data_IF_342690890894
#
_entry.id   IF_342690890894
#
_cell.length_a   1.000
_cell.length_b   1.000
_cell.length_c   1.000
_cell.angle_alpha   90.00
_cell.angle_beta   90.00
_cell.angle_gamma   90.00
#
_symmetry.space_group_name_H-M   'P 1'
#
loop_
_entity.id
_entity.type
_entity.pdbx_description
1 polymer ?
#
# COMPACT_ATOMS: atom_id res chain seq x y z
N UNK A 1 23.28 55.79 -2.99
CA UNK A 1 23.46 54.40 -3.45
C UNK A 1 23.57 53.13 -2.05
N UNK A 2 24.35 53.93 -1.38
CA UNK A 2 24.54 52.84 -0.67
C UNK A 2 23.97 52.27 0.65
N UNK A 3 22.47 53.28 0.96
CA UNK A 3 21.54 52.76 2.06
C UNK A 3 20.87 51.94 0.82
N UNK A 4 20.52 51.86 -0.43
CA UNK A 4 19.85 51.48 -1.04
C UNK A 4 20.76 49.43 -1.41
N UNK A 5 21.72 49.43 -1.55
CA UNK A 5 22.53 48.63 -1.33
C UNK A 5 22.18 47.44 -0.20
N UNK A 6 22.52 48.72 0.79
CA UNK A 6 22.38 47.96 2.73
C UNK A 6 20.97 47.33 2.95
N UNK A 7 20.01 47.78 2.31
CA UNK A 7 18.65 47.78 2.39
C UNK A 7 18.68 46.23 1.91
N UNK A 8 19.10 46.42 0.10
CA UNK A 8 19.10 44.81 -0.45
C UNK A 8 19.71 43.98 0.17
N UNK A 9 21.11 44.18 0.77
CA UNK A 9 21.51 42.49 1.40
C UNK A 9 20.82 42.40 2.67
N UNK A 10 20.34 43.20 3.20
CA UNK A 10 19.33 42.55 4.30
C UNK A 10 17.75 42.32 3.87
N UNK A 11 17.39 42.88 2.67
CA UNK A 11 16.55 41.78 2.41
C UNK A 11 16.36 40.21 2.03
N UNK A 12 18.02 40.41 0.97
CA UNK A 12 18.92 38.88 0.58
C UNK A 12 18.61 37.99 2.45
N UNK A 13 19.15 38.57 3.18
CA UNK A 13 19.40 37.70 3.91
C UNK A 13 18.12 37.76 5.03
N UNK A 14 17.42 38.52 4.88
CA UNK A 14 15.98 38.00 5.27
C UNK A 14 15.32 36.73 4.97
N UNK A 15 15.55 37.08 3.24
CA UNK A 15 14.87 35.93 2.53
C UNK A 15 15.73 34.51 2.62
N UNK A 16 17.21 34.56 3.08
CA UNK A 16 17.89 33.69 3.03
C UNK A 16 16.99 32.83 4.74
N UNK A 17 17.08 33.70 6.29
CA UNK A 17 16.60 33.09 7.12
C UNK A 17 15.25 32.45 7.02
N UNK A 18 14.19 32.95 6.15
CA UNK A 18 13.15 32.35 6.20
C UNK A 18 13.26 31.13 5.06
N UNK A 19 14.04 31.03 4.15
CA UNK A 19 14.27 29.61 4.06
C UNK A 19 14.90 28.44 4.64
N UNK A 20 15.93 29.42 5.72
CA UNK A 20 16.19 28.61 6.56
C UNK A 20 15.25 27.90 7.74
N UNK A 21 14.39 28.59 8.00
CA UNK A 21 12.93 28.59 8.74
C UNK A 21 12.08 27.58 8.83
N UNK A 22 12.18 28.08 7.43
CA UNK A 22 10.97 26.61 5.91
C UNK A 22 11.76 25.36 6.15
N UNK A 23 12.81 24.88 5.83
CA UNK A 23 13.59 23.99 6.17
C UNK A 23 13.86 23.64 7.55
N UNK A 24 13.67 23.97 8.40
CA UNK A 24 13.49 23.46 9.99
C UNK A 24 12.63 23.26 10.17
N UNK A 25 11.27 23.86 9.74
CA UNK A 25 10.06 23.18 9.72
C UNK A 25 9.80 22.33 9.22
N UNK A 26 10.06 21.99 7.79
CA UNK A 26 9.78 20.76 7.27
C UNK A 26 10.39 19.57 7.64
N UNK A 27 11.56 19.48 8.20
CA UNK A 27 12.15 18.53 8.94
C UNK A 27 11.94 18.13 10.02
N UNK A 28 11.37 19.33 10.94
CA UNK A 28 10.60 19.19 12.30
C UNK A 28 8.86 17.62 11.47
N UNK A 29 8.70 18.65 10.93
CA UNK A 29 7.56 17.80 10.32
C UNK A 29 7.94 16.10 9.67
N UNK A 30 8.84 16.19 8.97
CA UNK A 30 9.23 14.38 8.62
C UNK A 30 9.04 13.58 9.98
N UNK A 31 9.80 14.24 10.75
CA UNK A 31 10.47 13.78 12.07
C UNK A 31 9.01 13.72 12.68
N UNK A 32 8.36 14.50 12.99
CA UNK A 32 6.72 13.75 13.27
C UNK A 32 6.21 12.53 12.71
N UNK A 33 5.90 12.33 11.19
CA UNK A 33 5.65 11.65 10.41
C UNK A 33 6.53 10.83 10.59
N UNK A 34 7.75 10.56 10.51
CA UNK A 34 8.18 9.46 10.91
C UNK A 34 7.89 8.44 12.36
N UNK A 35 7.74 9.75 13.54
CA UNK A 35 7.34 8.80 14.80
C UNK A 35 5.80 8.00 14.63
N UNK A 36 5.12 8.84 14.11
CA UNK A 36 3.95 8.26 13.41
C UNK A 36 3.88 6.85 12.55
N UNK A 37 5.10 7.19 12.03
CA UNK A 37 5.51 5.92 10.88
C UNK A 37 6.05 4.71 12.07
N UNK A 38 6.68 4.50 12.92
CA UNK A 38 7.07 4.11 13.82
C UNK A 38 6.33 3.44 14.75
N UNK A 39 5.35 3.17 14.82
CA UNK A 39 4.25 2.96 15.31
C UNK A 39 3.30 1.80 14.68
N UNK A 40 3.57 2.17 13.52
CA UNK A 40 3.03 0.90 12.77
C UNK A 40 3.51 -0.38 12.56
N UNK A 41 4.88 -0.33 12.62
CA UNK A 41 6.12 -1.75 12.59
C UNK A 41 5.53 -2.74 13.32
N UNK A 42 5.81 -3.90 13.10
CA UNK A 42 4.86 -4.78 13.62
C UNK A 42 3.52 -4.94 13.64
N UNK A 43 2.47 -3.96 12.84
CA UNK A 43 1.59 -3.95 12.41
C UNK A 43 0.79 -4.32 11.08
N UNK A 44 0.06 -5.09 10.96
CA UNK A 44 -0.65 -5.22 9.89
C UNK A 44 -1.24 -4.28 9.12
N UNK A 45 -1.21 -4.51 7.62
CA UNK A 45 -1.76 -2.64 7.00
C UNK A 45 -2.31 -3.69 5.97
N UNK A 46 -3.33 -2.84 5.24
CA UNK A 46 -3.77 -2.82 4.73
C UNK A 46 -3.81 -1.99 3.22
N UNK A 47 -3.33 -2.14 2.45
CA UNK A 47 -2.79 -0.93 1.39
C UNK A 47 -3.26 -1.80 -0.40
N UNK A 48 -2.82 -0.88 -1.46
CA UNK A 48 -3.33 -1.29 -2.48
C UNK A 48 -2.35 -2.12 -2.69
N UNK A 49 -2.90 -3.30 -3.73
CA UNK A 49 -1.97 -4.32 -4.26
C UNK A 49 -2.69 -5.42 -4.96
N UNK A 50 -1.78 -5.97 -5.98
CA UNK A 50 -2.30 -7.09 -6.33
C UNK A 50 -1.08 -8.43 -6.51
N UNK A 51 0.06 -7.96 -5.77
CA UNK A 51 0.80 -9.05 -5.85
C UNK A 51 1.25 -9.34 -4.37
N UNK A 52 2.17 -10.35 -4.13
CA UNK A 52 2.63 -10.59 -2.58
C UNK A 52 3.69 -11.88 -2.87
N UNK A 53 4.54 -11.37 -1.91
CA UNK A 53 5.58 -12.90 -2.30
C UNK A 53 5.47 -13.69 -0.57
N UNK A 54 4.87 -15.03 -0.79
CA UNK A 54 5.08 -15.49 -0.01
C UNK A 54 5.48 -16.72 -0.21
N UNK A 55 5.58 -17.51 1.68
CA UNK A 55 6.35 -19.20 1.73
C UNK A 55 5.08 -19.99 1.67
N UNK A 56 5.92 -21.30 0.92
CA UNK A 56 5.31 -22.18 0.60
C UNK A 56 3.79 -22.78 1.68
N UNK A 57 2.83 -23.00 1.25
CA UNK A 57 1.47 -22.94 2.19
C UNK A 57 1.02 -21.64 2.97
N UNK A 58 1.73 -20.40 3.04
CA UNK A 58 1.55 -19.36 3.90
C UNK A 58 0.55 -18.50 2.59
N UNK A 59 -0.87 -18.21 3.22
CA UNK A 59 -1.73 -18.10 2.95
C UNK A 59 -1.58 -16.17 2.76
N UNK A 60 -3.04 -15.66 2.41
CA UNK A 60 -2.93 -14.02 2.29
C UNK A 60 -4.35 -13.75 2.31
N UNK A 61 -4.45 -12.42 3.00
CA UNK A 61 -5.71 -11.92 3.29
C UNK A 61 -5.53 -10.26 2.54
N UNK A 62 -6.88 -9.78 2.55
CA UNK A 62 -6.82 -8.96 1.48
C UNK A 62 -8.42 -8.06 1.59
N UNK A 63 -8.89 -7.20 0.60
CA UNK A 63 -10.30 -6.80 0.45
C UNK A 63 -10.18 -6.37 -1.04
N UNK A 64 -11.45 -6.37 -1.53
CA UNK A 64 -11.94 -5.98 -2.90
C UNK A 64 -12.51 -4.66 -3.10
N UNK A 65 -13.08 -3.63 -3.60
CA UNK A 65 -14.01 -2.80 -3.97
C UNK A 65 -14.98 -3.16 -4.91
N UNK A 66 -16.50 -3.60 -4.16
CA UNK A 66 -17.36 -3.57 -5.09
C UNK A 66 -18.17 -2.01 -5.77
N UNK A 67 -18.31 -2.08 -6.99
CA UNK A 67 -18.91 -1.19 -7.25
C UNK A 67 -20.68 -0.82 -6.97
N UNK A 68 -21.04 -2.53 -7.09
CA UNK A 68 -22.61 -2.87 -7.28
C UNK A 68 -22.47 -4.33 -6.31
N UNK A 69 -23.84 -4.50 -6.06
CA UNK A 69 -23.96 -5.44 -5.41
C UNK A 69 -24.06 -6.54 -6.38
N UNK A 70 -23.18 -7.49 -6.08
CA UNK A 70 -23.06 -8.67 -6.87
C UNK A 70 -22.98 -10.54 -6.14
N UNK A 71 -23.26 -11.53 -7.16
CA UNK A 71 -23.22 -12.71 -6.81
C UNK A 71 -21.98 -13.39 -7.16
N UNK A 72 -21.82 -12.56 -8.66
CA UNK A 72 -20.09 -12.91 -9.34
C UNK A 72 -19.03 -12.79 -8.95
N UNK A 73 -18.97 -12.03 -7.48
CA UNK A 73 -17.07 -11.64 -7.43
C UNK A 73 -16.74 -12.85 -7.39
N UNK A 74 -15.32 -12.83 -7.91
CA UNK A 74 -14.45 -13.75 -8.04
C UNK A 74 -12.84 -13.07 -7.61
N UNK A 75 -12.54 -13.72 -6.76
CA UNK A 75 -10.88 -13.55 -6.82
C UNK A 75 -9.70 -14.96 -7.11
N UNK A 76 -9.06 -14.22 -8.02
CA UNK A 76 -8.16 -15.20 -8.52
C UNK A 76 -6.84 -15.26 -8.38
N UNK A 77 -6.11 -15.75 -7.44
CA UNK A 77 -4.50 -16.25 -7.31
C UNK A 77 -3.93 -16.51 -8.49
N UNK A 78 -2.63 -16.21 -9.13
CA UNK A 78 -2.09 -16.71 -9.97
C UNK A 78 -0.31 -16.85 -9.49
N UNK A 79 -0.12 -17.59 -10.33
CA UNK A 79 1.22 -18.11 -9.71
C UNK A 79 2.19 -16.95 -10.81
N UNK A 80 3.68 -16.64 -10.69
CA UNK A 80 4.51 -16.21 -11.35
C UNK A 80 4.58 -15.91 -12.72
N UNK A 81 4.43 -17.34 -13.05
CA UNK A 81 3.64 -17.79 -14.63
C UNK A 81 2.89 -17.21 -15.29
N UNK A 82 1.33 -17.00 -14.08
CA UNK A 82 0.25 -16.59 -14.90
C UNK A 82 -0.51 -17.51 -15.18
N UNK A 83 0.13 -18.55 -14.34
CA UNK A 83 -1.57 -20.20 -13.90
C UNK A 83 -1.89 -19.53 -12.97
N UNK A 84 -3.28 -19.97 -13.11
CA UNK A 84 -4.04 -19.72 -12.24
C UNK A 84 -3.94 -20.90 -10.83
N UNK A 85 -3.74 -21.04 -9.74
CA UNK A 85 -3.61 -21.44 -8.26
C UNK A 85 -5.00 -21.81 -7.45
N UNK A 86 -5.76 -20.57 -7.79
CA UNK A 86 -6.70 -20.64 -6.86
C UNK A 86 -7.94 -19.93 -7.76
N UNK A 87 -9.17 -20.34 -7.25
CA UNK A 87 -10.20 -18.99 -7.71
C UNK A 87 -11.12 -19.55 -5.76
N UNK A 88 -11.66 -18.20 -5.51
CA UNK A 88 -12.10 -17.67 -4.36
C UNK A 88 -12.99 -16.77 -4.60
N UNK A 89 -14.30 -17.87 -4.70
CA UNK A 89 -16.32 -16.55 -4.97
C UNK A 89 -16.03 -16.06 -4.13
N UNK A 90 -16.36 -14.50 -4.27
CA UNK A 90 -17.00 -14.08 -3.02
C UNK A 90 -18.63 -13.96 -3.15
N UNK A 91 -19.27 -14.75 -3.48
CA UNK A 91 -20.61 -14.95 -3.36
C UNK A 91 -21.42 -13.80 -3.26
N UNK A 92 -22.78 -13.92 -2.36
CA UNK A 92 -23.31 -12.83 -2.74
C UNK A 92 -23.25 -11.52 -2.01
N UNK A 93 -22.53 -10.29 -2.38
CA UNK A 93 -21.76 -9.01 -1.38
C UNK A 93 -22.84 -8.05 -1.87
N UNK A 94 -22.84 -7.21 -1.18
CA UNK A 94 -23.83 -5.80 -1.04
C UNK A 94 -22.46 -4.71 -2.06
N UNK A 95 -22.50 -3.99 -2.40
CA UNK A 95 -21.57 -2.62 -2.70
C UNK A 95 -20.54 -2.18 -1.19
N UNK A 96 -19.81 -2.19 -1.92
CA UNK A 96 -18.45 -1.62 -0.81
C UNK A 96 -17.34 -2.44 -1.07
N UNK A 97 -17.25 -2.89 0.77
CA UNK A 97 -15.46 -3.66 0.69
C UNK A 97 -16.29 -4.69 0.84
N UNK A 98 -15.64 -5.64 0.39
CA UNK A 98 -15.28 -7.13 0.59
C UNK A 98 -14.15 -7.79 0.76
N UNK A 99 -14.31 -8.79 2.36
CA UNK A 99 -13.08 -9.20 2.50
C UNK A 99 -12.76 -10.79 1.90
N UNK A 100 -12.11 -11.18 1.47
CA UNK A 100 -11.62 -12.19 1.34
C UNK A 100 -10.23 -13.00 2.15
N UNK A 101 -9.86 -14.91 2.12
CA UNK A 101 -8.82 -14.82 2.56
C UNK A 101 -8.46 -15.88 1.73
N UNK A 102 -6.79 -16.40 1.63
CA UNK A 102 -6.54 -17.46 0.44
C UNK A 102 -6.03 -18.31 1.50
N UNK A 103 -6.02 -19.53 1.55
CA UNK A 103 -5.12 -20.45 2.66
C UNK A 103 -4.05 -20.78 2.36
N UNK A 104 -3.62 -20.58 1.48
CA UNK A 104 -2.07 -20.77 0.69
C UNK A 104 -2.57 -22.37 0.17
N UNK A 105 -3.25 -22.72 -0.25
CA UNK A 105 -3.93 -24.02 -1.06
C UNK A 105 -4.23 -23.88 -2.22
N UNK A 106 -3.86 -24.75 -3.69
CA UNK A 106 -4.35 -24.96 -4.44
C UNK A 106 -5.60 -25.07 -4.99
N UNK A 107 -5.92 -25.34 -6.22
CA UNK A 107 -6.96 -25.86 -6.80
C UNK A 107 -7.60 -27.09 -6.17
N UNK A 108 -6.40 -28.00 -6.14
CA UNK A 108 -6.14 -29.64 -5.75
C UNK A 108 -5.93 -29.45 -4.23
N UNK A 109 -5.84 -28.60 -3.19
CA UNK A 109 -5.92 -29.03 -2.31
C UNK A 109 -4.45 -28.91 -1.60
N UNK A 110 -3.38 -28.79 -2.10
CA UNK A 110 -1.69 -29.08 -1.80
C UNK A 110 -1.30 -27.64 -1.33
N UNK A 111 -0.35 -27.52 -0.65
CA UNK A 111 -0.02 -26.35 -0.05
C UNK A 111 0.66 -25.58 -1.43
N UNK A 112 0.43 -24.37 -2.25
CA UNK A 112 0.98 -23.74 -2.75
C UNK A 112 2.75 -23.54 -2.67
N UNK A 113 3.31 -23.33 -3.92
CA UNK A 113 4.80 -23.36 -3.70
C UNK A 113 5.34 -22.00 -2.92
N UNK A 114 6.35 -21.53 -2.28
CA UNK A 114 7.21 -20.50 -2.62
C UNK A 114 7.17 -19.45 -3.22
N UNK A 115 7.02 -18.35 -3.30
CA UNK A 115 7.01 -17.36 -4.67
C UNK A 115 6.06 -16.16 -4.59
N UNK A 116 6.25 -15.60 -5.75
CA UNK A 116 5.33 -14.56 -5.97
C UNK A 116 4.07 -14.99 -6.62
N UNK A 117 2.92 -14.37 -6.07
CA UNK A 117 1.47 -14.60 -6.46
C UNK A 117 0.81 -12.96 -7.18
N UNK A 118 0.14 -12.82 -7.52
CA UNK A 118 -0.51 -11.97 -8.39
C UNK A 118 -2.50 -12.31 -7.70
N UNK A 119 -2.65 -11.39 -7.39
CA UNK A 119 -4.37 -11.22 -6.74
C UNK A 119 -5.11 -10.40 -7.96
N UNK A 120 -6.04 -10.97 -8.82
CA UNK A 120 -6.99 -10.58 -9.47
C UNK A 120 -8.20 -10.69 -9.08
N UNK A 121 -9.16 -9.43 -8.91
CA UNK A 121 -10.23 -9.65 -8.55
C UNK A 121 -11.14 -9.31 -9.52
N UNK A 122 -12.17 -9.97 -10.18
CA UNK A 122 -13.79 -9.14 -10.66
C UNK A 122 -14.76 -9.55 -10.61
N UNK A 123 -15.73 -9.12 -11.07
CA UNK A 123 -17.08 -9.22 -11.26
C UNK A 123 -17.88 -9.48 -12.67
N UNK A 124 -18.59 -10.03 -12.92
CA UNK A 124 -19.43 -10.26 -14.16
C UNK A 124 -20.53 -9.34 -14.33
N UNK A 125 -20.60 -8.84 -14.85
CA UNK A 125 -22.15 -7.29 -15.37
C UNK A 125 -22.95 -8.43 -16.70
N UNK A 126 -23.04 -9.49 -16.46
CA UNK A 126 -24.20 -10.51 -17.48
C UNK A 126 -22.84 -10.66 -19.10
N UNK A 127 -22.09 -9.52 -19.53
CA UNK A 127 -21.45 -9.73 -20.62
C UNK A 127 -20.12 -9.41 -20.62
N UNK A 128 -19.65 -8.64 -19.63
CA UNK A 128 -18.21 -8.73 -19.42
C UNK A 128 -17.58 -8.66 -17.71
N UNK A 129 -16.44 -9.70 -17.44
CA UNK A 129 -15.48 -9.19 -16.61
C UNK A 129 -15.05 -8.17 -16.68
N UNK A 130 -15.98 -7.36 -15.06
CA UNK A 130 -14.71 -5.99 -14.88
C UNK A 130 -14.12 -6.17 -13.84
N UNK A 131 -12.99 -5.49 -13.63
CA UNK A 131 -11.51 -5.86 -12.63
C UNK A 131 -12.20 -4.94 -11.33
N UNK A 132 -11.72 -5.34 -10.47
CA UNK A 132 -11.95 -4.52 -9.43
C UNK A 132 -10.52 -4.28 -8.66
N UNK A 133 -10.57 -3.09 -7.90
CA UNK A 133 -9.34 -2.61 -6.64
C UNK A 133 -9.26 -3.65 -5.85
N UNK A 134 -8.24 -4.07 -5.74
CA UNK A 134 -7.44 -4.90 -4.52
C UNK A 134 -6.97 -4.21 -3.48
N UNK A 135 -6.79 -4.92 -2.42
CA UNK A 135 -6.25 -4.48 -0.97
C UNK A 135 -5.94 -5.42 -0.69
N UNK A 136 -4.44 -5.25 -0.18
CA UNK A 136 -3.89 -6.62 0.16
C UNK A 136 -3.29 -6.11 1.84
N UNK A 137 -3.61 -7.56 2.54
CA UNK A 137 -2.95 -7.05 4.19
C UNK A 137 -1.61 -7.36 4.33
N UNK A 138 -0.67 -6.91 4.89
CA UNK A 138 0.88 -7.26 4.67
C UNK A 138 1.66 -6.29 6.10
N UNK A 139 2.47 -7.30 6.87
CA UNK A 139 2.74 -6.75 7.87
C UNK A 139 4.26 -6.03 7.59
N UNK A 140 4.31 -4.58 8.16
CA UNK A 140 5.22 -4.08 8.40
C UNK A 140 6.28 -3.88 9.01
N UNK A 141 7.29 -4.44 8.53
CA UNK A 141 8.85 -4.45 9.45
C UNK A 141 9.75 -3.66 9.77
N UNK A 142 9.06 -2.29 8.89
CA UNK A 142 10.31 -1.52 8.80
C UNK A 142 9.67 0.23 8.32
N UNK A 143 10.47 1.28 9.01
CA UNK A 143 10.31 2.48 8.73
C UNK A 143 11.59 2.75 7.74
N UNK A 144 11.54 3.40 6.52
CA UNK A 144 12.62 4.22 6.21
C UNK A 144 11.91 6.10 6.12
N UNK A 145 12.88 6.45 7.24
CA UNK A 145 12.80 8.12 7.25
C UNK A 145 13.09 8.90 5.35
N UNK A 146 12.52 9.67 5.18
CA UNK A 146 12.20 10.62 3.70
C UNK A 146 13.09 11.63 4.15
N UNK A 147 14.45 11.86 4.04
CA UNK A 147 15.44 13.17 3.77
C UNK A 147 15.03 13.39 2.69
N UNK A 148 15.23 15.04 2.74
CA UNK A 148 15.26 15.68 1.42
C UNK A 148 14.34 16.17 0.56
N UNK A 149 13.35 15.84 1.00
CA UNK A 149 12.14 16.15 -0.08
C UNK A 149 11.50 14.40 -0.23
N UNK A 150 12.14 13.36 0.47
CA UNK A 150 11.64 11.90 -0.26
C UNK A 150 10.54 11.35 1.15
N UNK A 151 9.49 11.16 0.50
CA UNK A 151 8.44 10.54 1.57
C UNK A 151 8.95 9.30 2.08
N UNK A 152 8.31 9.38 3.79
CA UNK A 152 8.90 8.37 4.71
C UNK A 152 7.67 6.79 3.60
N UNK A 153 8.61 5.81 3.97
CA UNK A 153 8.36 4.68 3.01
C UNK A 153 8.43 3.52 4.30
N UNK A 154 7.29 2.71 4.06
CA UNK A 154 6.76 1.07 5.42
C UNK A 154 7.58 0.35 4.07
N UNK A 155 8.65 -0.51 4.70
CA UNK A 155 8.65 -2.09 3.86
C UNK A 155 7.77 -3.15 4.78
N UNK A 156 7.43 -3.79 4.55
CA UNK A 156 6.78 -5.44 4.47
C UNK A 156 7.41 -6.75 3.99
N UNK A 157 6.69 -7.58 4.82
CA UNK A 157 7.40 -8.78 5.07
C UNK A 157 7.65 -9.25 3.34
N UNK A 158 6.90 -8.93 2.89
CA UNK A 158 6.81 -9.05 1.09
C UNK A 158 8.18 -8.24 0.47
N UNK A 159 8.75 -7.51 1.33
CA UNK A 159 9.91 -6.65 0.21
C UNK A 159 8.92 -5.39 -0.68
N UNK A 160 7.46 -5.25 -0.25
CA UNK A 160 7.10 -3.89 -0.79
C UNK A 160 7.28 -2.77 -0.05
N UNK A 161 7.79 -1.58 -0.67
CA UNK A 161 7.48 -0.58 -0.15
C UNK A 161 5.95 0.26 -0.27
N UNK A 162 5.46 0.67 1.02
CA UNK A 162 4.57 1.87 0.76
C UNK A 162 4.34 2.77 1.39
N UNK A 163 3.94 3.93 0.54
CA UNK A 163 3.64 5.54 1.59
C UNK A 163 2.80 5.37 2.38
N UNK A 164 3.31 5.94 3.74
CA UNK A 164 2.07 6.05 4.58
C UNK A 164 0.57 6.47 4.44
N UNK A 165 0.75 7.43 3.18
CA UNK A 165 -0.89 7.44 2.93
C UNK A 165 -1.64 6.69 1.91
N UNK A 166 -0.65 5.13 1.87
CA UNK A 166 -1.30 4.33 0.58
C UNK A 166 -2.33 3.24 1.87
N UNK A 167 -1.92 2.85 3.28
CA UNK A 167 -2.35 2.66 4.07
C UNK A 167 -4.32 2.98 4.16
N UNK A 168 -4.83 2.19 4.34
CA UNK A 168 -6.28 1.73 4.31
C UNK A 168 -7.00 1.78 5.80
N UNK A 169 -6.09 0.95 6.51
CA UNK A 169 -6.45 0.20 8.12
C UNK A 169 -4.86 -0.10 8.09
N UNK A 170 -5.29 -0.27 9.58
CA UNK A 170 -4.40 -0.98 10.51
C UNK A 170 -4.43 -2.04 11.37
N UNK A 171 -4.18 -3.11 11.25
CA UNK A 171 -5.24 -3.96 12.25
C UNK A 171 -3.77 -4.37 13.56
#
# INVERSE_FOLDING_TARGET
EFLTQLAQVSSVAGISEMNKSMKTLADATYAAQALQASTVVGHDVLAPGHSASLAAGQGLRGQVTLPVATSTGVVSILNSAGGLVRQIPLGNQAAGQSGFTWDGLDSTGRAAAAGSYTVKASYSNGNQDTALDTFLTRRVISVSLGGDGQRTTLTTTDGQQLGLGDIKAIY
#
